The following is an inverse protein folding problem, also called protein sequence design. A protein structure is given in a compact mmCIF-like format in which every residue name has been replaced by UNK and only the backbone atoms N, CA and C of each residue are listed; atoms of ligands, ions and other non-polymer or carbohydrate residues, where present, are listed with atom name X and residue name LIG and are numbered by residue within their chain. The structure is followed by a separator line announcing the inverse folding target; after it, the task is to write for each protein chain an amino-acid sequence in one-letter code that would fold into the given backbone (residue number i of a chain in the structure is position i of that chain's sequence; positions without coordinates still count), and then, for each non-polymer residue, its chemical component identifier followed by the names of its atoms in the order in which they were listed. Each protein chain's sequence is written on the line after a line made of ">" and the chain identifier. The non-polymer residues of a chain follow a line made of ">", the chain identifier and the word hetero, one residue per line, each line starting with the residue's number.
data_IF_326251193285
#
_entry.id   IF_326251193285
#
_cell.length_a   1.000
_cell.length_b   1.000
_cell.length_c   1.000
_cell.angle_alpha   90.00
_cell.angle_beta   90.00
_cell.angle_gamma   90.00
#
_symmetry.space_group_name_H-M   'P 1'
#
loop_
_entity.id
_entity.type
_entity.pdbx_description
1 polymer ?
#
# COMPACT_ATOMS: atom_id res chain seq x y z
N UNK A 1 -20.10 -17.49 -41.60
CA UNK A 1 -18.97 -17.05 -40.92
C UNK A 1 -18.69 -17.03 -39.56
N UNK A 2 -18.04 -17.76 -39.00
CA UNK A 2 -18.09 -17.95 -37.26
C UNK A 2 -17.13 -16.66 -36.80
N UNK A 3 -17.65 -16.32 -35.82
CA UNK A 3 -16.30 -15.15 -34.64
C UNK A 3 -14.77 -15.90 -34.22
N UNK A 4 -13.77 -15.41 -34.32
CA UNK A 4 -12.78 -16.22 -34.09
C UNK A 4 -12.66 -15.71 -32.17
N UNK A 5 -12.90 -16.63 -31.58
CA UNK A 5 -12.78 -16.83 -30.22
C UNK A 5 -11.07 -16.40 -29.95
N UNK A 6 -11.46 -14.89 -29.67
CA UNK A 6 -9.47 -14.46 -29.29
C UNK A 6 -9.59 -15.05 -28.04
N UNK A 7 -8.66 -15.34 -27.52
CA UNK A 7 -7.88 -16.38 -26.66
C UNK A 7 -7.38 -15.07 -25.80
N UNK A 8 -8.12 -14.90 -24.64
CA UNK A 8 -7.50 -14.32 -23.07
C UNK A 8 -7.80 -15.47 -21.95
N UNK A 9 -7.01 -15.74 -22.27
CA UNK A 9 -6.80 -16.43 -21.07
C UNK A 9 -7.20 -15.99 -19.62
N UNK A 10 -8.11 -15.99 -18.84
CA UNK A 10 -8.08 -15.33 -17.47
C UNK A 10 -6.97 -15.12 -16.92
N UNK A 11 -6.30 -14.31 -16.42
CA UNK A 11 -5.38 -14.79 -15.86
C UNK A 11 -5.92 -14.78 -14.49
N UNK A 12 -5.77 -16.12 -13.89
CA UNK A 12 -6.34 -16.69 -12.36
C UNK A 12 -5.87 -15.21 -11.43
N UNK A 13 -5.96 -15.14 -10.96
CA UNK A 13 -6.05 -14.08 -9.58
C UNK A 13 -5.17 -14.39 -9.03
N UNK A 14 -3.60 -14.14 -8.79
CA UNK A 14 -3.11 -14.44 -7.51
C UNK A 14 -4.21 -14.45 -7.07
N UNK A 15 -4.32 -15.34 -6.20
CA UNK A 15 -5.29 -15.39 -4.68
C UNK A 15 -4.31 -14.62 -3.57
N UNK A 16 -4.30 -13.21 -3.27
CA UNK A 16 -3.69 -12.75 -2.49
C UNK A 16 -4.16 -12.95 -1.03
N UNK A 17 -3.01 -14.17 -0.29
CA UNK A 17 -3.52 -14.39 1.00
C UNK A 17 -3.02 -13.43 1.79
N UNK A 18 -2.53 -12.30 1.68
CA UNK A 18 -1.62 -11.40 2.78
C UNK A 18 -1.93 -10.13 2.25
N UNK A 19 -2.62 -9.07 3.94
CA UNK A 19 -3.03 -7.73 3.56
C UNK A 19 -1.89 -6.94 4.29
N UNK A 20 -1.34 -5.91 4.20
CA UNK A 20 -0.64 -5.38 5.20
C UNK A 20 -1.52 -4.01 5.26
N UNK A 21 -1.99 -3.56 6.34
CA UNK A 21 -2.67 -2.40 6.66
C UNK A 21 -2.84 -1.87 8.09
N UNK A 22 -2.93 -0.29 8.10
CA UNK A 22 -2.89 0.46 9.35
C UNK A 22 -4.76 0.52 9.43
N UNK A 23 -4.69 0.23 10.51
CA UNK A 23 -6.40 0.33 11.55
C UNK A 23 -6.53 1.44 11.81
N UNK A 24 -7.24 2.36 11.12
CA UNK A 24 -8.10 3.48 11.99
C UNK A 24 -9.45 3.47 12.77
N UNK A 25 -9.23 3.33 13.75
CA UNK A 25 -10.67 3.82 14.17
C UNK A 25 -12.03 4.29 14.01
N UNK A 26 -13.32 3.54 13.78
CA UNK A 26 -14.05 4.24 12.63
C UNK A 26 -14.54 5.79 12.76
N UNK A 27 -14.30 6.54 14.36
CA UNK A 27 -13.62 7.82 14.31
C UNK A 27 -13.47 9.19 13.23
N UNK A 28 -12.60 8.29 12.86
CA UNK A 28 -11.36 8.73 11.73
C UNK A 28 -12.19 8.77 10.34
N UNK A 29 -13.19 7.66 10.28
CA UNK A 29 -13.96 7.42 9.00
C UNK A 29 -14.71 8.39 8.51
N UNK A 30 -15.05 9.22 9.79
CA UNK A 30 -16.17 10.23 9.54
C UNK A 30 -15.75 11.55 9.24
N UNK A 31 -14.23 11.90 9.85
CA UNK A 31 -13.79 13.19 9.68
C UNK A 31 -13.36 13.54 7.49
N UNK A 32 -13.93 13.98 7.11
CA UNK A 32 -13.70 14.44 6.27
C UNK A 32 -12.40 14.02 5.69
N UNK A 33 -11.72 13.71 4.57
CA UNK A 33 -10.95 13.27 4.17
C UNK A 33 -9.65 14.52 4.01
N UNK A 34 -9.14 14.37 4.84
CA UNK A 34 -7.51 15.36 4.86
C UNK A 34 -7.37 15.42 2.93
N UNK A 35 -7.58 16.45 2.56
CA UNK A 35 -7.62 16.86 1.19
C UNK A 35 -7.10 15.83 0.36
N UNK A 36 -7.94 16.27 -0.92
CA UNK A 36 -7.84 14.92 -2.00
C UNK A 36 -6.39 15.34 -2.42
N UNK A 37 -5.03 16.03 -1.61
CA UNK A 37 -3.58 15.88 -2.57
C UNK A 37 -2.46 15.43 -1.35
N UNK A 38 -2.93 14.20 -0.62
CA UNK A 38 -2.61 14.02 0.68
C UNK A 38 -1.09 12.88 0.18
N UNK A 39 -1.05 12.78 -0.95
CA UNK A 39 0.54 12.34 -2.05
C UNK A 39 1.11 13.20 -3.10
N UNK A 40 0.87 13.95 -3.29
CA UNK A 40 0.78 14.86 -4.71
C UNK A 40 2.45 15.33 -4.17
N UNK A 41 3.31 15.49 -5.46
CA UNK A 41 4.80 16.22 -5.36
C UNK A 41 4.60 16.62 -6.82
N UNK A 42 5.37 17.92 -6.89
CA UNK A 42 6.34 18.42 -8.38
C UNK A 42 7.29 18.39 -7.97
N UNK A 43 8.54 17.24 -8.79
CA UNK A 43 10.02 17.57 -8.57
C UNK A 43 10.32 18.03 -10.13
N UNK A 44 11.40 19.03 -10.32
CA UNK A 44 11.99 19.49 -11.28
C UNK A 44 13.29 17.67 -11.04
N UNK A 45 13.60 17.22 -11.92
CA UNK A 45 14.84 16.15 -12.04
C UNK A 45 15.58 16.79 -13.48
N UNK A 46 16.71 16.18 -13.40
CA UNK A 46 17.64 16.14 -14.57
C UNK A 46 17.09 14.68 -15.34
N UNK A 47 17.14 14.67 -16.73
CA UNK A 47 17.03 13.37 -17.47
C UNK A 47 17.73 12.26 -16.96
N UNK A 48 18.77 12.60 -17.25
CA UNK A 48 19.37 11.30 -16.29
C UNK A 48 19.49 10.77 -15.24
N UNK A 49 18.81 11.60 -14.00
CA UNK A 49 18.75 10.85 -13.06
C UNK A 49 17.20 10.53 -12.95
N UNK A 50 16.39 9.68 -14.07
CA UNK A 50 15.71 9.64 -14.18
C UNK A 50 15.47 8.62 -15.15
N UNK A 51 14.97 7.22 -14.81
CA UNK A 51 15.16 6.13 -15.71
C UNK A 51 13.62 5.58 -15.24
N UNK A 52 12.61 6.08 -16.82
CA UNK A 52 11.00 5.83 -16.44
C UNK A 52 11.22 4.35 -16.93
N UNK A 53 12.11 3.72 -17.19
CA UNK A 53 12.02 2.24 -18.21
C UNK A 53 12.03 1.59 -16.27
N UNK A 54 12.48 1.55 -15.19
CA UNK A 54 12.46 0.89 -14.49
C UNK A 54 11.46 1.01 -13.62
N UNK A 55 10.39 2.10 -13.55
CA UNK A 55 9.68 2.41 -13.23
C UNK A 55 9.66 3.01 -11.65
N UNK A 56 8.76 3.09 -11.02
CA UNK A 56 8.98 3.61 -9.36
C UNK A 56 8.40 2.54 -8.07
N UNK A 57 9.40 2.57 -7.14
CA UNK A 57 9.15 2.54 -5.72
C UNK A 57 8.61 3.22 -5.02
N UNK A 58 7.93 2.73 -3.69
CA UNK A 58 6.94 2.68 -2.90
C UNK A 58 7.69 2.39 -1.78
N UNK A 59 8.60 3.06 -0.77
CA UNK A 59 9.26 2.62 0.32
C UNK A 59 7.73 2.88 1.59
N UNK A 60 7.55 1.91 1.98
CA UNK A 60 6.28 1.94 3.40
C UNK A 60 7.58 2.19 4.48
N UNK A 61 7.66 2.79 5.56
CA UNK A 61 8.45 2.89 6.68
C UNK A 61 7.12 2.56 7.77
N UNK A 62 7.71 2.01 8.85
CA UNK A 62 6.38 1.78 10.51
C UNK A 62 6.82 1.13 10.89
N UNK A 63 6.30 -0.06 11.64
CA UNK A 63 5.87 -0.68 12.86
C UNK A 63 4.96 -1.46 12.74
N UNK A 64 5.14 -3.00 13.06
CA UNK A 64 3.65 -4.10 13.37
C UNK A 64 3.07 -3.59 14.24
N UNK A 65 1.67 -3.16 15.03
CA UNK A 65 0.35 -3.06 15.13
C UNK A 65 -0.41 -3.88 15.68
N UNK A 66 -0.60 -3.41 16.57
CA UNK A 66 -2.20 -4.52 17.12
C UNK A 66 -3.48 -4.30 16.71
N UNK A 67 -4.05 -5.79 16.23
CA UNK A 67 -5.50 -5.79 16.14
C UNK A 67 -6.38 -5.46 17.37
N UNK A 68 -7.63 -4.96 17.34
CA UNK A 68 -8.48 -5.20 18.06
C UNK A 68 -8.27 -6.52 18.97
N UNK A 69 -7.69 -6.72 19.92
CA UNK A 69 -7.73 -7.84 20.37
C UNK A 69 -6.59 -8.63 20.49
N UNK A 70 -5.34 -7.55 20.95
CA UNK A 70 -3.61 -7.49 21.11
C UNK A 70 -2.91 -8.71 19.99
N UNK A 71 -3.50 -9.39 18.82
CA UNK A 71 -2.93 -9.79 17.94
C UNK A 71 -2.28 -8.65 17.09
N UNK A 72 -1.03 -9.15 16.45
CA UNK A 72 -0.84 -8.23 15.00
C UNK A 72 -1.28 -8.71 13.87
N UNK A 73 -1.40 -10.02 13.75
CA UNK A 73 -1.81 -10.97 12.26
C UNK A 73 -2.67 -11.34 12.94
N UNK A 74 -4.18 -11.61 12.17
CA UNK A 74 -5.21 -12.37 11.75
C UNK A 74 -5.48 -12.74 10.51
N UNK A 75 -5.90 -14.36 10.70
CA UNK A 75 -6.08 -15.00 9.81
C UNK A 75 -7.17 -15.73 9.75
N UNK A 76 -7.88 -15.45 8.28
CA UNK A 76 -9.17 -16.19 7.94
C UNK A 76 -9.16 -17.45 7.03
N UNK A 77 -9.71 -18.46 7.22
CA UNK A 77 -9.44 -19.48 6.31
C UNK A 77 -10.92 -19.40 5.32
N UNK A 78 -10.97 -18.80 4.42
CA UNK A 78 -12.15 -19.13 3.65
C UNK A 78 -12.26 -20.51 3.24
N UNK A 79 -13.89 -20.93 2.94
CA UNK A 79 -14.48 -22.49 3.06
C UNK A 79 -13.27 -23.78 2.37
N UNK A 80 -12.95 -24.70 3.29
CA UNK A 80 -11.97 -25.74 2.50
C UNK A 80 -11.07 -25.94 3.50
N UNK A 81 -10.05 -27.08 3.91
CA UNK A 81 -9.06 -27.38 4.88
C UNK A 81 -8.08 -27.24 3.70
N UNK A 82 -8.27 -27.23 2.27
CA UNK A 82 -7.03 -27.21 1.45
C UNK A 82 -6.40 -25.64 1.16
N UNK A 83 -7.17 -24.93 1.17
CA UNK A 83 -7.03 -23.11 0.55
C UNK A 83 -6.33 -22.47 1.73
N UNK A 84 -5.51 -21.79 0.80
CA UNK A 84 -4.39 -21.03 2.02
C UNK A 84 -5.34 -19.61 2.76
N UNK A 85 -5.19 -19.61 4.10
CA UNK A 85 -5.65 -18.83 4.77
C UNK A 85 -5.13 -17.39 4.30
N UNK A 86 -6.50 -16.31 4.25
CA UNK A 86 -6.21 -14.81 3.96
C UNK A 86 -5.80 -13.93 5.49
N UNK A 87 -4.63 -13.52 5.08
CA UNK A 87 -3.85 -12.90 6.46
C UNK A 87 -3.58 -11.66 6.76
N UNK A 88 -3.82 -10.69 7.62
CA UNK A 88 -4.01 -9.18 7.48
C UNK A 88 -2.83 -9.26 8.92
N UNK A 89 -2.07 -8.20 8.46
CA UNK A 89 -0.54 -7.95 9.55
C UNK A 89 -1.12 -6.10 9.94
N UNK A 90 -1.64 -5.96 10.97
CA UNK A 90 -1.85 -4.61 11.34
C UNK A 90 -0.48 -4.20 11.37
N UNK A 91 -0.40 -2.87 10.86
CA UNK A 91 0.99 -1.96 10.98
C UNK A 91 0.23 -0.22 11.30
N UNK A 92 1.13 0.25 11.87
CA UNK A 92 1.29 2.02 12.14
C UNK A 92 2.18 2.08 11.01
N UNK A 93 2.05 3.31 9.75
CA UNK A 93 2.59 3.79 8.81
C UNK A 93 3.21 5.18 9.46
N UNK A 94 4.40 5.06 9.67
CA UNK A 94 5.11 5.96 10.00
C UNK A 94 5.71 7.25 8.30
N UNK A 95 5.99 6.92 7.56
CA UNK A 95 6.96 7.38 6.35
C UNK A 95 6.47 6.81 5.35
N UNK A 96 5.84 7.76 3.99
CA UNK A 96 5.99 6.67 2.61
C UNK A 96 6.29 7.77 1.69
N UNK A 97 7.94 6.96 0.92
CA UNK A 97 8.86 7.48 0.35
C UNK A 97 8.68 7.22 -1.52
N UNK A 98 8.82 8.02 -2.21
CA UNK A 98 8.42 7.45 -3.46
C UNK A 98 9.73 7.66 -4.43
N UNK A 99 10.71 6.67 -4.55
CA UNK A 99 11.72 6.02 -5.11
C UNK A 99 11.78 6.02 -6.31
N UNK A 100 13.41 6.76 -7.01
CA UNK A 100 13.73 6.32 -8.09
C UNK A 100 14.64 5.11 -8.22
N UNK A 101 14.52 3.97 -9.21
CA UNK A 101 15.21 2.63 -8.82
C UNK A 101 17.03 3.08 -9.30
N UNK A 102 17.18 4.03 -10.01
CA UNK A 102 17.98 4.24 -10.37
C UNK A 102 18.95 5.88 -9.40
N UNK A 103 18.25 6.16 -8.59
CA UNK A 103 18.45 6.98 -7.72
C UNK A 103 18.69 7.19 -6.40
N UNK A 104 19.90 8.00 -6.07
CA UNK A 104 20.94 7.60 -4.20
C UNK A 104 19.54 8.09 -3.17
N UNK A 105 18.18 9.07 -3.41
CA UNK A 105 17.54 9.83 -3.19
C UNK A 105 16.19 9.63 -3.32
N UNK A 106 15.27 9.73 -2.04
CA UNK A 106 14.18 9.93 -2.43
C UNK A 106 13.60 10.94 -3.39
N UNK A 107 12.59 10.64 -4.17
CA UNK A 107 12.04 11.62 -5.27
C UNK A 107 10.79 12.90 -4.28
N UNK A 108 9.81 11.74 -3.38
CA UNK A 108 9.42 12.54 -2.52
C UNK A 108 9.29 11.61 -1.02
N UNK A 109 9.25 12.13 -0.16
CA UNK A 109 8.94 11.81 1.36
C UNK A 109 7.61 12.19 1.82
N UNK A 110 6.68 11.60 2.65
CA UNK A 110 5.31 11.87 3.16
C UNK A 110 5.63 11.25 4.92
N UNK A 111 5.09 12.38 5.67
CA UNK A 111 4.93 11.77 7.00
C UNK A 111 3.54 11.21 7.01
N UNK A 112 3.08 9.86 7.10
CA UNK A 112 1.73 9.33 7.54
C UNK A 112 1.50 9.16 9.18
N UNK A 113 1.96 9.77 10.24
CA UNK A 113 1.27 10.21 11.58
C UNK A 113 0.70 10.93 11.10
N UNK A 114 -0.04 11.06 12.36
CA UNK A 114 -1.04 11.98 12.92
C UNK A 114 -0.03 13.21 13.11
N UNK A 115 -0.53 14.48 12.57
CA UNK A 115 0.12 15.52 13.52
C UNK A 115 -0.23 15.09 14.88
N UNK A 116 1.08 15.48 15.97
CA UNK A 116 0.85 15.73 17.39
C UNK A 116 0.46 17.03 18.01
N UNK A 117 -1.50 17.02 18.02
CA UNK A 117 -1.68 18.33 18.66
C UNK A 117 -0.71 18.75 19.86
N UNK A 118 0.11 19.77 19.94
CA UNK A 118 0.51 20.64 20.81
C UNK A 118 -0.28 21.22 21.84
N UNK A 119 -0.42 20.66 22.88
CA UNK A 119 -1.21 20.87 23.72
C UNK A 119 -0.98 22.79 24.01
#
# INVERSE_FOLDING_TARGET
>A
MSPLASGTEPVSPIEQTLAIAEMKPDLALNKKPRSSRTFDTVKRVRPDDLDLSKGFRIRLTGRIAELPGGQSIRCAQPVGTMRRPACIVAVSFEEMALENMSAARPLATWSMSAPSDIN
#
